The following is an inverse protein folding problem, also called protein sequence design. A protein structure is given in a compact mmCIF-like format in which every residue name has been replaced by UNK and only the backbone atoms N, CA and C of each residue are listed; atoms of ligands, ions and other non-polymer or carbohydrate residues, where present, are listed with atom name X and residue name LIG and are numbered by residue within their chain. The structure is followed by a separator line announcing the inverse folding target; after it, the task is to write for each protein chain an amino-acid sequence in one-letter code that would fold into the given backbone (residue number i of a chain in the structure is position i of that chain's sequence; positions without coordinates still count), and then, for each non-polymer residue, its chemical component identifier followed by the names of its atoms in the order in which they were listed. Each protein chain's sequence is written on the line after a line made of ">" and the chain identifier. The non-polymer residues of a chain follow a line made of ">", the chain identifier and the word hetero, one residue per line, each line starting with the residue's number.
data_IF_216806998042
#
_entry.id   IF_216806998042
#
_cell.length_a   1.000
_cell.length_b   1.000
_cell.length_c   1.000
_cell.angle_alpha   90.00
_cell.angle_beta   90.00
_cell.angle_gamma   90.00
#
_symmetry.space_group_name_H-M   'P 1'
#
loop_
_entity.id
_entity.type
_entity.pdbx_description
1 polymer ?
#
# COMPACT_ATOMS: atom_id res chain seq x y z
N UNK A 1 -24.19 -18.93 9.63
CA UNK A 1 -24.05 -18.31 8.36
C UNK A 1 -24.03 -19.90 7.75
N UNK A 2 -24.83 -20.50 7.05
CA UNK A 2 -24.44 -22.12 6.70
C UNK A 2 -23.05 -22.05 5.81
N UNK A 3 -22.36 -22.99 5.10
CA UNK A 3 -21.15 -22.44 4.59
C UNK A 3 -21.67 -23.98 3.34
N UNK A 4 -22.43 -23.35 2.57
CA UNK A 4 -22.91 -23.88 1.01
C UNK A 4 -21.69 -23.85 -0.13
N UNK A 5 -21.64 -24.89 -0.79
CA UNK A 5 -20.73 -24.59 -1.50
C UNK A 5 -20.50 -23.41 -2.33
N UNK A 6 -21.89 -22.83 -2.81
CA UNK A 6 -22.39 -22.04 -3.59
C UNK A 6 -22.03 -20.48 -3.09
N UNK A 7 -22.14 -20.17 -1.25
CA UNK A 7 -21.28 -19.44 -1.20
C UNK A 7 -20.32 -19.11 -0.98
N UNK A 8 -19.39 -20.43 -0.95
CA UNK A 8 -17.91 -20.84 -0.81
C UNK A 8 -17.65 -20.17 -2.27
N UNK A 9 -18.00 -20.40 -3.14
CA UNK A 9 -17.50 -19.98 -4.57
C UNK A 9 -17.77 -18.78 -4.99
N UNK A 10 -18.87 -18.50 -4.55
CA UNK A 10 -19.34 -16.25 -4.72
C UNK A 10 -18.08 -15.97 -3.93
N UNK A 11 -17.95 -16.28 -2.76
CA UNK A 11 -16.92 -15.23 -1.61
C UNK A 11 -15.74 -15.35 -2.69
N UNK A 12 -15.39 -16.57 -3.06
CA UNK A 12 -13.90 -16.88 -3.54
C UNK A 12 -14.36 -16.09 -5.26
N UNK A 13 -14.68 -15.82 -5.71
CA UNK A 13 -15.03 -15.50 -7.23
C UNK A 13 -14.74 -13.93 -6.75
N UNK A 14 -15.69 -13.29 -5.95
CA UNK A 14 -15.40 -11.79 -5.65
C UNK A 14 -13.72 -11.35 -5.02
N UNK A 15 -13.30 -11.77 -3.63
CA UNK A 15 -11.75 -12.53 -4.09
C UNK A 15 -11.22 -12.29 -4.63
N UNK A 16 -11.40 -13.00 -6.04
CA UNK A 16 -10.12 -13.23 -6.50
C UNK A 16 -10.34 -11.78 -7.59
N UNK A 17 -11.83 -11.46 -8.05
CA UNK A 17 -12.18 -10.15 -8.86
C UNK A 17 -11.50 -8.80 -8.29
N UNK A 18 -11.07 -9.01 -6.83
CA UNK A 18 -11.19 -7.56 -6.26
C UNK A 18 -9.23 -7.69 -6.15
N UNK A 19 -9.00 -9.30 -6.22
CA UNK A 19 -7.58 -9.35 -6.29
C UNK A 19 -6.76 -9.21 -7.78
N UNK A 20 -7.00 -9.28 -8.52
CA UNK A 20 -7.24 -9.21 -10.07
C UNK A 20 -6.97 -7.62 -10.17
N UNK A 21 -8.03 -6.54 -9.60
CA UNK A 21 -8.43 -5.36 -9.74
C UNK A 21 -7.35 -4.45 -8.80
N UNK A 22 -7.32 -4.94 -7.83
CA UNK A 22 -6.00 -4.08 -6.88
C UNK A 22 -4.79 -4.65 -7.60
N UNK A 23 -4.02 -5.98 -7.81
CA UNK A 23 -3.37 -6.08 -8.89
C UNK A 23 -3.02 -5.46 -9.91
N UNK A 24 -3.80 -5.37 -10.88
CA UNK A 24 -3.99 -4.78 -11.93
C UNK A 24 -3.98 -2.35 -11.85
N UNK A 25 -4.37 -2.63 -10.83
CA UNK A 25 -4.18 -1.26 -10.16
C UNK A 25 -2.73 -0.67 -9.74
N UNK A 26 -2.10 -1.63 -8.89
CA UNK A 26 -1.08 -1.37 -8.58
C UNK A 26 -0.08 -1.68 -9.39
N UNK A 27 -0.23 -2.38 -10.66
CA UNK A 27 0.70 -2.31 -11.89
C UNK A 27 0.76 -0.75 -12.93
N UNK A 28 -1.01 -0.64 -13.22
CA UNK A 28 -1.02 0.72 -13.96
C UNK A 28 -0.92 1.81 -13.41
N UNK A 29 -0.77 2.24 -12.24
CA UNK A 29 -1.04 3.30 -11.67
C UNK A 29 0.91 3.99 -11.83
N UNK A 30 1.79 2.92 -11.72
CA UNK A 30 2.94 3.37 -11.76
C UNK A 30 3.60 4.68 -11.64
N UNK A 31 3.10 5.26 -10.57
CA UNK A 31 3.40 5.48 -9.61
C UNK A 31 4.03 4.91 -8.97
N UNK A 32 5.34 4.38 -8.88
CA UNK A 32 6.22 3.75 -7.96
C UNK A 32 5.31 3.70 -6.63
N UNK A 33 4.90 2.73 -5.92
CA UNK A 33 4.94 2.47 -4.23
C UNK A 33 5.57 4.41 -3.64
N UNK A 34 6.90 3.99 -4.00
CA UNK A 34 8.12 4.63 -4.00
C UNK A 34 7.30 6.42 -4.06
N UNK A 35 6.99 6.72 -5.11
CA UNK A 35 6.24 8.33 -5.39
C UNK A 35 5.27 8.64 -4.26
N UNK A 36 4.11 7.31 -3.83
CA UNK A 36 3.45 7.62 -3.14
C UNK A 36 4.37 7.80 -1.63
N UNK A 37 5.22 6.96 -0.90
CA UNK A 37 6.03 7.17 0.17
C UNK A 37 6.67 8.25 0.07
N UNK A 38 7.11 8.70 -0.77
CA UNK A 38 7.90 10.08 -1.18
C UNK A 38 7.14 11.55 -1.10
N UNK A 39 5.65 11.81 -1.31
CA UNK A 39 4.90 12.25 -1.34
C UNK A 39 4.44 12.33 -0.01
N UNK A 40 4.32 11.39 0.80
CA UNK A 40 3.75 11.01 2.52
C UNK A 40 4.88 11.99 3.14
N UNK A 41 6.31 11.02 2.43
CA UNK A 41 7.44 11.39 3.33
C UNK A 41 7.68 13.26 3.50
N UNK A 42 7.82 13.95 2.36
CA UNK A 42 7.84 15.32 1.88
C UNK A 42 6.33 16.25 2.72
N UNK A 43 5.41 15.28 2.42
CA UNK A 43 4.52 16.25 3.37
C UNK A 43 4.35 16.50 4.91
N UNK A 44 5.32 15.60 5.48
CA UNK A 44 4.84 15.12 7.17
C UNK A 44 6.63 15.82 7.40
N UNK A 45 7.51 15.68 6.00
CA UNK A 45 9.03 16.30 6.39
C UNK A 45 8.99 17.67 6.74
N UNK A 46 10.44 18.04 6.33
CA UNK A 46 10.87 19.19 6.62
C UNK A 46 9.91 20.60 5.91
N UNK A 47 9.37 20.34 4.72
CA UNK A 47 8.54 21.01 3.76
C UNK A 47 7.19 21.09 3.50
N UNK A 48 6.90 20.48 5.03
CA UNK A 48 5.29 20.54 5.07
C UNK A 48 5.21 20.39 6.66
N UNK A 49 4.94 19.48 7.43
CA UNK A 49 4.52 19.39 8.59
C UNK A 49 5.56 19.65 9.62
N UNK A 50 7.18 19.59 9.11
CA UNK A 50 8.29 20.34 10.03
C UNK A 50 9.16 19.02 10.93
N UNK A 51 8.56 17.67 9.98
CA UNK A 51 9.22 16.94 11.00
C UNK A 51 10.61 16.87 10.64
N UNK A 52 11.91 16.72 11.51
CA UNK A 52 13.14 16.83 10.78
C UNK A 52 13.93 15.49 11.01
N UNK A 53 13.59 14.76 9.98
CA UNK A 53 14.50 13.50 9.79
C UNK A 53 16.30 14.03 10.07
N UNK A 54 17.05 13.45 11.56
CA UNK A 54 17.92 13.75 11.95
C UNK A 54 18.66 12.62 11.36
N UNK A 55 18.52 11.91 10.58
CA UNK A 55 18.81 10.08 10.66
C UNK A 55 18.48 9.39 9.67
N UNK A 56 18.97 9.53 8.45
CA UNK A 56 18.66 8.91 7.27
C UNK A 56 19.49 7.29 7.35
N UNK A 57 19.99 7.08 7.71
CA UNK A 57 20.05 5.70 8.28
C UNK A 57 18.85 4.68 8.65
N UNK A 58 18.42 5.39 9.91
CA UNK A 58 17.38 4.93 10.99
C UNK A 58 16.10 5.52 9.86
N UNK A 59 15.84 5.94 9.51
CA UNK A 59 14.44 5.89 8.49
C UNK A 59 14.71 5.38 7.14
N UNK A 60 15.99 4.99 6.43
CA UNK A 60 15.53 3.67 5.70
C UNK A 60 15.64 2.74 6.25
N UNK A 61 16.24 2.48 7.61
CA UNK A 61 16.15 0.87 8.23
C UNK A 61 14.46 0.66 8.55
N UNK A 62 13.71 1.90 9.33
CA UNK A 62 12.46 1.71 9.35
C UNK A 62 11.74 1.25 8.30
N UNK A 63 11.70 1.89 7.37
CA UNK A 63 11.26 2.26 5.68
C UNK A 63 11.13 0.32 4.94
N UNK A 64 12.83 0.08 5.41
CA UNK A 64 13.06 -1.84 4.85
C UNK A 64 12.10 -2.54 5.65
N UNK A 65 11.18 -2.26 7.35
CA UNK A 65 10.93 -3.13 7.73
C UNK A 65 9.57 -3.22 7.55
N UNK A 66 8.81 -2.28 7.46
CA UNK A 66 7.56 -2.04 7.09
C UNK A 66 6.73 -2.64 6.08
#
# INVERSE_FOLDING_TARGET
>A
MIFTSENILLIGSILLFVSILAGKTGYRFGVPALLLFLLVGMFFGSDGLGLQFSNAKEAQFIGMIA
#
